data_IF_599284576889
#
_entry.id   IF_599284576889
#
_cell.length_a   1.000
_cell.length_b   1.000
_cell.length_c   1.000
_cell.angle_alpha   90.00
_cell.angle_beta   90.00
_cell.angle_gamma   90.00
#
_symmetry.space_group_name_H-M   'P 1'
#
loop_
_entity.id
_entity.type
_entity.pdbx_description
1 polymer ?
#
# COMPACT_ATOMS: atom_id res chain seq x y z
N UNK A 1 39.56 -23.59 18.94
CA UNK A 1 38.42 -23.82 20.28
C UNK A 1 37.19 -22.82 20.21
N UNK A 2 36.02 -23.03 20.69
CA UNK A 2 35.04 -22.46 20.41
C UNK A 2 34.47 -21.25 21.69
N UNK A 3 34.26 -20.50 22.00
CA UNK A 3 34.15 -19.24 22.96
C UNK A 3 33.04 -19.36 22.95
N UNK A 4 32.62 -18.76 24.32
CA UNK A 4 31.44 -18.30 25.04
C UNK A 4 30.84 -17.41 23.96
N UNK A 5 31.52 -16.34 23.62
CA UNK A 5 31.12 -15.34 22.19
C UNK A 5 30.60 -16.16 21.59
N UNK A 6 31.60 -16.79 20.63
CA UNK A 6 30.91 -17.53 19.76
C UNK A 6 29.51 -17.66 19.80
N UNK A 7 29.23 -18.70 20.97
CA UNK A 7 28.37 -19.21 20.70
C UNK A 7 26.95 -18.12 20.90
N UNK A 8 27.11 -17.11 22.25
CA UNK A 8 26.48 -16.42 22.08
C UNK A 8 25.62 -15.29 20.41
N UNK A 9 26.85 -15.16 19.59
CA UNK A 9 26.42 -14.47 18.16
C UNK A 9 26.05 -15.71 17.42
N UNK A 10 25.92 -16.70 17.81
CA UNK A 10 25.41 -17.82 16.37
C UNK A 10 24.34 -18.04 16.92
N UNK A 11 23.93 -18.26 18.23
CA UNK A 11 22.56 -18.42 18.57
C UNK A 11 22.02 -16.87 18.95
N UNK A 12 22.42 -15.62 18.67
CA UNK A 12 21.56 -14.52 18.63
C UNK A 12 21.39 -14.32 17.57
N UNK A 13 22.35 -14.62 16.15
CA UNK A 13 21.42 -14.73 14.86
C UNK A 13 20.92 -15.43 14.19
N UNK A 14 20.64 -16.81 14.93
CA UNK A 14 19.72 -17.98 14.73
C UNK A 14 18.49 -17.26 15.70
N UNK A 15 18.08 -16.50 16.07
CA UNK A 15 16.84 -15.74 16.81
C UNK A 15 16.35 -14.60 16.07
N UNK A 16 17.36 -14.41 15.86
CA UNK A 16 17.28 -12.82 14.69
C UNK A 16 16.17 -13.18 13.80
N UNK A 17 17.40 -14.09 13.04
CA UNK A 17 16.21 -14.86 11.87
C UNK A 17 14.95 -15.28 11.94
N UNK A 18 14.38 -15.53 13.12
CA UNK A 18 13.40 -15.94 13.39
C UNK A 18 12.16 -15.05 13.64
N UNK A 19 12.91 -13.84 13.93
CA UNK A 19 11.74 -12.32 13.90
C UNK A 19 12.14 -11.73 12.85
N UNK A 20 13.06 -12.42 11.58
CA UNK A 20 12.25 -11.43 10.09
C UNK A 20 11.13 -11.66 10.17
N UNK A 21 10.25 -10.46 9.69
CA UNK A 21 9.75 -10.31 8.89
C UNK A 21 9.40 -10.86 7.38
N UNK A 22 8.51 -12.11 6.76
CA UNK A 22 8.60 -12.76 5.82
C UNK A 22 7.87 -11.84 4.72
N UNK A 23 9.44 -11.18 3.61
CA UNK A 23 8.89 -10.84 2.47
C UNK A 23 8.06 -11.47 1.79
N UNK A 24 6.94 -10.75 1.10
CA UNK A 24 5.69 -11.85 0.55
C UNK A 24 6.36 -10.61 -0.76
N UNK A 25 7.28 -11.27 -1.65
CA UNK A 25 7.04 -10.65 -2.95
C UNK A 25 6.29 -11.35 -3.85
N UNK A 26 5.55 -9.96 -4.74
CA UNK A 26 5.27 -10.86 -5.88
C UNK A 26 5.25 -11.40 -7.35
N UNK A 27 4.78 -13.03 -6.56
CA UNK A 27 5.09 -13.81 -7.59
C UNK A 27 4.39 -14.27 -8.61
N UNK A 28 3.94 -13.52 -9.41
CA UNK A 28 2.39 -13.52 -10.46
C UNK A 28 3.39 -14.16 -11.90
N UNK A 29 2.99 -14.80 -12.69
CA UNK A 29 3.13 -15.45 -13.71
C UNK A 29 2.43 -14.44 -14.51
N UNK A 30 3.22 -13.33 -15.00
CA UNK A 30 3.07 -12.58 -15.83
C UNK A 30 3.82 -12.04 -17.09
N UNK A 31 3.32 -11.25 -18.01
CA UNK A 31 4.69 -10.97 -18.93
C UNK A 31 5.33 -9.99 -18.48
N UNK A 32 5.46 -9.72 -17.43
CA UNK A 32 6.62 -8.40 -16.94
C UNK A 32 6.98 -7.16 -17.44
N UNK A 33 5.79 -6.68 -17.54
CA UNK A 33 5.28 -5.04 -18.23
C UNK A 33 5.81 -4.25 -17.42
N UNK A 34 6.54 -3.09 -17.29
CA UNK A 34 7.44 -2.14 -16.60
C UNK A 34 5.96 -0.94 -16.54
N UNK A 35 5.17 -0.62 -15.76
CA UNK A 35 4.46 0.59 -15.64
C UNK A 35 4.77 1.80 -14.75
N UNK A 36 5.12 3.00 -15.24
CA UNK A 36 5.22 3.65 -14.13
C UNK A 36 4.09 4.32 -14.56
N UNK A 37 3.80 4.76 -12.64
CA UNK A 37 2.83 5.95 -13.04
C UNK A 37 3.09 6.93 -11.77
N UNK A 38 3.00 8.65 -12.66
CA UNK A 38 3.44 9.53 -12.40
C UNK A 38 1.88 9.86 -11.64
N UNK A 39 1.85 10.20 -10.18
CA UNK A 39 1.40 10.84 -9.53
C UNK A 39 1.67 12.53 -9.49
N UNK A 40 1.66 13.54 -10.73
CA UNK A 40 2.16 14.81 -10.76
C UNK A 40 0.94 15.24 -10.49
N UNK A 41 1.53 17.05 -9.43
CA UNK A 41 0.44 17.91 -8.93
C UNK A 41 -0.21 17.49 -7.79
N UNK A 42 0.33 16.68 -6.73
CA UNK A 42 0.04 16.31 -5.55
C UNK A 42 -1.30 15.30 -5.72
N UNK A 43 -1.52 14.90 -6.53
CA UNK A 43 -2.54 13.59 -6.77
C UNK A 43 -2.95 12.48 -5.58
N UNK A 44 -3.51 12.55 -5.09
CA UNK A 44 -3.86 11.98 -3.78
C UNK A 44 -5.16 10.86 -4.22
N UNK A 45 -5.18 9.53 -3.53
CA UNK A 45 -5.61 8.82 -3.44
C UNK A 45 -7.51 9.01 -3.17
N UNK A 46 -7.95 10.72 -2.50
CA UNK A 46 -9.25 10.61 -2.80
C UNK A 46 -9.73 11.65 -4.13
N UNK A 47 -9.35 11.97 -4.89
CA UNK A 47 -9.47 12.49 -6.24
C UNK A 47 -9.04 11.62 -7.64
N UNK A 48 -8.29 10.36 -6.86
CA UNK A 48 -8.12 9.21 -7.89
C UNK A 48 -8.97 7.77 -7.59
N UNK A 49 -9.66 7.72 -6.40
CA UNK A 49 -10.21 6.62 -6.58
C UNK A 49 -11.33 7.02 -5.34
N UNK A 50 -12.44 7.71 -6.15
CA UNK A 50 -13.45 9.02 -4.91
C UNK A 50 -13.95 8.11 -4.09
N UNK A 51 -14.29 7.73 -2.75
CA UNK A 51 -14.76 7.62 -1.68
C UNK A 51 -16.31 7.53 -1.85
N UNK A 52 -17.23 8.08 -2.58
CA UNK A 52 -17.84 8.69 -3.17
C UNK A 52 -19.22 8.03 -1.52
N UNK A 53 -19.37 7.01 -1.51
CA UNK A 53 -20.40 6.55 -0.98
C UNK A 53 -19.98 6.78 0.96
N UNK A 54 -18.61 7.43 1.50
CA UNK A 54 -18.37 7.39 2.51
C UNK A 54 -19.14 8.85 2.95
N UNK A 55 -19.60 8.67 4.09
CA UNK A 55 -20.33 9.97 4.40
C UNK A 55 -19.77 11.62 4.91
N UNK A 56 -18.27 10.81 5.52
CA UNK A 56 -17.29 11.69 5.64
C UNK A 56 -16.67 12.63 4.97
N UNK A 57 -17.05 12.06 3.43
CA UNK A 57 -15.87 12.54 2.01
C UNK A 57 -16.35 13.75 1.65
N UNK A 58 -17.40 14.17 1.88
CA UNK A 58 -17.97 15.47 1.06
C UNK A 58 -17.42 16.57 2.49
N UNK A 59 -18.10 16.45 3.27
CA UNK A 59 -17.48 17.16 4.29
C UNK A 59 -16.36 17.69 4.89
N UNK A 60 -15.22 16.34 4.62
CA UNK A 60 -13.59 16.54 4.53
C UNK A 60 -13.26 17.08 3.38
N UNK A 61 -13.55 16.55 2.15
CA UNK A 61 -12.97 17.25 1.27
C UNK A 61 -13.35 18.71 0.68
N UNK A 62 -14.81 19.29 1.40
CA UNK A 62 -15.04 20.46 0.99
C UNK A 62 -15.35 20.61 -0.54
N UNK A 63 -15.22 22.11 -0.67
CA UNK A 63 -14.93 22.59 -2.15
C UNK A 63 -14.34 21.45 -3.27
N UNK A 64 -13.48 20.81 -2.89
CA UNK A 64 -12.54 19.76 -3.29
C UNK A 64 -13.48 18.36 -3.64
N UNK A 65 -14.58 18.24 -2.87
CA UNK A 65 -15.41 16.94 -3.16
C UNK A 65 -15.76 16.65 -4.89
N UNK A 66 -15.54 16.02 -5.18
CA UNK A 66 -16.11 15.58 -6.63
C UNK A 66 -17.70 14.60 -6.68
N UNK A 67 -18.67 15.65 -7.27
CA UNK A 67 -19.87 14.69 -7.56
C UNK A 67 -20.01 13.67 -7.85
N UNK A 68 -20.28 12.76 -7.13
CA UNK A 68 -20.54 11.43 -7.73
C UNK A 68 -21.64 10.67 -8.58
N UNK A 69 -22.37 12.07 -9.24
CA UNK A 69 -22.90 11.93 -10.51
C UNK A 69 -22.36 11.83 -11.51
N UNK A 70 -21.14 12.64 -11.39
CA UNK A 70 -20.28 12.98 -12.81
C UNK A 70 -19.08 12.35 -12.85
N UNK A 71 -18.87 11.44 -11.91
CA UNK A 71 -17.74 10.27 -12.00
C UNK A 71 -18.38 8.63 -12.05
N UNK A 72 -17.22 8.08 -12.55
CA UNK A 72 -17.20 7.17 -13.20
C UNK A 72 -17.55 6.16 -12.11
N UNK A 73 -18.66 5.24 -11.62
CA UNK A 73 -18.56 4.24 -10.33
C UNK A 73 -17.91 2.89 -10.65
N UNK A 74 -16.92 2.89 -9.81
CA UNK A 74 -16.12 1.61 -9.56
C UNK A 74 -17.06 0.16 -9.24
N UNK A 75 -17.83 0.74 -7.99
CA UNK A 75 -18.56 0.35 -7.19
C UNK A 75 -19.48 0.67 -6.64
N UNK A 76 -20.49 -0.17 -5.55
CA UNK A 76 -21.44 1.14 -4.92
C UNK A 76 -20.58 1.69 -4.09
N UNK A 77 -19.53 1.94 -3.74
CA UNK A 77 -18.56 2.90 -2.91
C UNK A 77 -17.51 3.58 -3.62
N UNK A 78 -16.83 3.45 -4.47
CA UNK A 78 -15.86 4.23 -4.92
C UNK A 78 -16.11 4.57 -6.70
N UNK A 79 -15.50 5.83 -7.10
CA UNK A 79 -15.75 6.34 -8.30
C UNK A 79 -14.39 7.20 -8.87
N UNK A 80 -14.28 7.43 -10.40
CA UNK A 80 -13.43 7.84 -11.06
C UNK A 80 -13.79 8.93 -11.58
#
# INVERSE_FOLDING_TARGET
MFSRRDFLRATGGAAAMLALPRLTLASVDSDRRFVFVIQRGAADGLNTVIPYADPGYARLRGALAIDAAQATKLDGTFAL
#
